data_IF_101981622400
#
_entry.id   IF_101981622400
#
_cell.length_a   1.000
_cell.length_b   1.000
_cell.length_c   1.000
_cell.angle_alpha   90.00
_cell.angle_beta   90.00
_cell.angle_gamma   90.00
#
_symmetry.space_group_name_H-M   'P 1'
#
loop_
_entity.id
_entity.type
_entity.pdbx_description
1 polymer ?
#
# COMPACT_ATOMS: atom_id res chain seq x y z
N UNK A 1 12.56 21.93 3.78
CA UNK A 1 11.90 22.76 2.50
C UNK A 1 10.46 22.95 2.51
N UNK A 2 10.30 24.26 2.06
CA UNK A 2 8.75 24.76 2.32
C UNK A 2 8.16 23.87 1.51
N UNK A 3 6.41 23.75 1.44
CA UNK A 3 5.66 22.81 0.92
C UNK A 3 5.57 23.45 -0.38
N UNK A 4 5.53 22.49 -1.44
CA UNK A 4 5.05 23.08 -3.13
C UNK A 4 3.98 22.70 -3.43
N UNK A 5 2.92 23.57 -4.02
CA UNK A 5 1.99 23.24 -4.72
C UNK A 5 1.63 24.09 -6.20
N UNK A 6 1.47 23.18 -7.23
CA UNK A 6 1.36 23.48 -8.31
C UNK A 6 0.34 24.20 -8.51
N UNK A 7 0.34 25.21 -9.68
CA UNK A 7 -1.23 26.25 -9.87
C UNK A 7 -2.18 25.67 -10.30
N UNK A 8 -2.17 24.48 -11.05
CA UNK A 8 -2.90 23.66 -11.25
C UNK A 8 -3.66 22.42 -10.34
N UNK A 9 -2.83 22.36 -9.16
CA UNK A 9 -3.60 21.18 -8.25
C UNK A 9 -4.71 21.75 -7.96
N UNK A 10 -5.49 20.67 -7.14
CA UNK A 10 -7.16 20.99 -6.10
C UNK A 10 -6.45 20.50 -4.73
N UNK A 11 -6.04 21.53 -3.85
CA UNK A 11 -6.14 21.05 -2.55
C UNK A 11 -6.79 22.00 -1.58
N UNK A 12 -7.61 20.88 -0.70
CA UNK A 12 -7.98 21.97 -0.08
C UNK A 12 -7.31 21.96 1.05
N UNK A 13 -8.30 23.45 1.53
CA UNK A 13 -7.69 24.34 2.80
C UNK A 13 -7.62 23.57 4.35
N UNK A 14 -8.44 22.52 4.42
CA UNK A 14 -8.64 21.60 5.38
C UNK A 14 -7.56 20.34 5.37
N UNK A 15 -7.20 19.92 3.93
CA UNK A 15 -5.71 19.15 4.33
C UNK A 15 -3.76 19.61 4.67
N UNK A 16 -3.71 18.54 5.85
CA UNK A 16 -2.40 18.94 6.43
C UNK A 16 -1.10 18.39 5.45
N UNK A 17 -0.54 19.73 4.88
CA UNK A 17 0.61 18.46 4.59
C UNK A 17 2.16 19.18 4.98
N UNK A 18 2.36 18.08 5.20
CA UNK A 18 4.47 18.26 6.24
C UNK A 18 5.01 18.67 5.23
N UNK A 19 6.49 19.66 6.13
CA UNK A 19 6.83 20.49 5.41
C UNK A 19 7.56 19.29 4.09
N UNK A 20 8.11 19.79 2.49
CA UNK A 20 9.06 19.48 1.84
C UNK A 20 7.94 18.74 0.94
N UNK A 21 6.63 18.46 1.57
CA UNK A 21 5.75 17.86 0.32
C UNK A 21 5.45 18.54 -0.47
N UNK A 22 5.36 17.71 -1.69
CA UNK A 22 5.26 18.37 -3.24
C UNK A 22 4.44 17.52 -4.08
N UNK A 23 3.00 18.72 -4.47
CA UNK A 23 2.11 18.23 -4.91
C UNK A 23 1.76 19.04 -6.35
N UNK A 24 2.09 17.90 -7.54
CA UNK A 24 2.07 18.53 -9.02
C UNK A 24 0.71 18.68 -10.00
N UNK A 25 0.63 18.89 -10.58
CA UNK A 25 -0.40 19.34 -11.44
C UNK A 25 -1.60 18.37 -11.74
N UNK A 26 -2.85 18.97 -11.33
CA UNK A 26 -4.15 18.38 -11.45
C UNK A 26 -4.23 17.22 -10.45
N UNK A 27 -3.07 17.27 -9.01
CA UNK A 27 -3.89 16.24 -8.56
C UNK A 27 -4.90 16.73 -8.17
N UNK A 28 -5.37 16.47 -7.39
CA UNK A 28 -6.34 16.46 -5.86
C UNK A 28 -6.09 16.16 -5.00
N UNK A 29 -5.84 17.05 -3.91
CA UNK A 29 -6.16 16.17 -2.19
C UNK A 29 -7.22 16.89 -1.53
N UNK A 30 -8.13 15.86 -0.90
CA UNK A 30 -9.70 16.45 -0.30
C UNK A 30 -9.11 16.73 0.85
N UNK A 31 -10.17 17.06 1.31
CA UNK A 31 -10.59 17.69 3.15
C UNK A 31 -9.98 16.37 3.69
N UNK A 32 -9.25 16.92 4.98
CA UNK A 32 -9.53 16.25 5.99
C UNK A 32 -7.94 15.56 5.98
N UNK A 33 -7.72 15.29 5.02
CA UNK A 33 -6.65 14.54 4.27
C UNK A 33 -5.51 14.94 4.94
N UNK A 34 -4.21 13.58 5.65
CA UNK A 34 -2.76 14.47 6.22
C UNK A 34 -1.81 13.41 5.49
N UNK A 35 -0.90 14.27 5.13
CA UNK A 35 0.21 14.09 4.38
C UNK A 35 1.72 14.49 5.36
N UNK A 36 2.36 12.91 5.35
CA UNK A 36 3.70 13.78 6.42
C UNK A 36 4.73 14.49 5.04
N UNK A 37 6.20 14.56 6.35
CA UNK A 37 6.89 15.48 5.32
C UNK A 37 7.33 14.76 3.78
N UNK A 38 7.94 15.26 2.98
CA UNK A 38 8.68 14.86 1.90
C UNK A 38 7.88 13.78 1.15
N UNK A 39 6.51 14.50 0.93
CA UNK A 39 5.17 13.59 0.13
C UNK A 39 5.77 13.85 -1.60
N UNK A 40 5.45 13.41 -2.02
CA UNK A 40 5.31 13.18 -3.91
C UNK A 40 3.63 12.94 -4.15
N UNK A 41 2.51 14.04 -4.30
CA UNK A 41 1.27 13.69 -5.11
C UNK A 41 1.92 14.40 -6.39
N UNK A 42 1.44 13.03 -7.24
CA UNK A 42 1.59 13.33 -8.86
C UNK A 42 0.85 14.08 -9.63
N UNK A 43 1.31 14.12 -11.00
CA UNK A 43 0.19 14.89 -11.37
C UNK A 43 -1.35 13.92 -11.97
N UNK A 44 -2.69 14.72 -11.90
CA UNK A 44 -3.55 14.13 -11.94
C UNK A 44 -3.80 12.98 -11.07
N UNK A 45 -3.02 12.71 -9.54
CA UNK A 45 -3.21 11.77 -8.53
C UNK A 45 -4.39 12.30 -7.98
N UNK A 46 -5.10 11.51 -7.05
CA UNK A 46 -6.39 11.72 -6.09
C UNK A 46 -5.91 10.86 -5.11
N UNK A 47 -6.16 11.67 -4.11
CA UNK A 47 -6.15 11.45 -2.54
C UNK A 47 -7.12 11.99 -2.27
N UNK A 48 -8.38 11.14 -1.35
CA UNK A 48 -9.11 10.81 -0.76
C UNK A 48 -9.51 11.62 0.41
N UNK A 49 -10.80 11.89 0.88
CA UNK A 49 -11.01 12.55 2.16
C UNK A 49 -10.56 11.70 3.29
N UNK A 50 -9.40 12.52 4.22
CA UNK A 50 -9.38 11.93 5.51
C UNK A 50 -8.54 10.38 5.00
N UNK A 51 -7.49 10.45 4.44
CA UNK A 51 -6.84 9.71 4.07
C UNK A 51 -4.94 9.92 4.25
N UNK A 52 -4.74 9.28 5.14
CA UNK A 52 -3.58 9.66 6.35
C UNK A 52 -2.20 8.63 5.41
N UNK A 53 -1.16 9.63 5.10
CA UNK A 53 0.10 9.09 4.89
C UNK A 53 0.99 9.50 5.30
N UNK A 54 2.12 8.33 5.54
CA UNK A 54 3.43 9.23 6.41
C UNK A 54 4.34 9.81 5.62
N UNK A 55 5.67 10.03 6.15
CA UNK A 55 6.61 10.54 5.98
C UNK A 55 7.06 9.98 4.46
N UNK A 56 7.90 10.61 3.34
CA UNK A 56 8.44 10.03 2.71
C UNK A 56 7.61 9.21 1.27
N UNK A 57 6.49 9.01 1.43
CA UNK A 57 5.32 8.84 0.08
C UNK A 57 5.82 9.28 -0.99
N UNK A 58 5.21 8.54 -1.66
CA UNK A 58 5.53 8.74 -3.46
C UNK A 58 4.29 8.16 -3.79
N UNK A 59 3.32 9.27 -4.49
CA UNK A 59 1.98 8.94 -4.82
C UNK A 59 2.22 9.22 -6.87
N UNK A 60 2.74 8.38 -7.59
CA UNK A 60 2.55 8.66 -9.20
C UNK A 60 1.61 9.01 -9.83
N UNK A 61 1.92 9.58 -11.04
CA UNK A 61 0.73 9.95 -11.73
C UNK A 61 -0.21 9.02 -11.90
N UNK A 62 -1.55 9.30 -12.30
CA UNK A 62 -2.95 9.34 -12.34
C UNK A 62 -3.01 8.15 -10.95
N UNK A 63 -2.68 8.01 -9.74
CA UNK A 63 -2.76 6.87 -9.01
C UNK A 63 -4.20 7.66 -7.88
N UNK A 64 -5.02 6.67 -8.22
CA UNK A 64 -6.20 6.92 -6.97
C UNK A 64 -6.03 6.47 -5.92
N UNK A 65 -6.31 7.31 -4.70
CA UNK A 65 -5.80 6.64 -2.88
C UNK A 65 -7.40 7.15 -2.66
N UNK A 66 -8.30 6.00 -3.00
CA UNK A 66 -9.62 6.33 -2.31
C UNK A 66 -9.37 6.24 -0.66
N UNK A 67 -10.71 7.35 0.29
CA UNK A 67 -10.81 6.86 1.62
C UNK A 67 -10.98 5.52 2.30
N UNK A 68 -11.01 5.26 3.59
CA UNK A 68 -10.12 5.65 4.24
C UNK A 68 -8.64 4.79 4.20
N UNK A 69 -8.32 4.55 3.03
CA UNK A 69 -6.68 4.05 2.93
C UNK A 69 -5.90 4.91 4.10
N UNK A 70 -4.68 4.51 4.84
CA UNK A 70 -3.95 4.23 5.47
C UNK A 70 -2.51 4.04 4.76
N UNK A 71 -1.52 5.13 4.24
CA UNK A 71 -0.01 4.66 3.74
C UNK A 71 0.64 5.38 5.15
N UNK A 72 1.43 3.76 5.32
CA UNK A 72 2.88 4.44 6.10
C UNK A 72 3.63 5.02 5.47
N UNK A 73 4.88 5.17 6.77
CA UNK A 73 5.99 5.57 5.91
C UNK A 73 6.70 5.49 4.75
N UNK A 74 7.47 5.85 3.62
CA UNK A 74 8.40 5.65 2.53
C UNK A 74 7.64 4.34 1.59
N UNK A 75 6.20 4.94 1.59
CA UNK A 75 4.93 4.06 0.60
C UNK A 75 5.36 4.61 -0.51
N UNK A 76 5.44 3.65 -1.82
CA UNK A 76 5.63 3.76 -3.13
C UNK A 76 4.34 3.17 -3.92
N UNK A 77 3.64 4.48 -4.05
CA UNK A 77 2.14 4.02 -5.37
C UNK A 77 2.50 4.60 -6.96
N UNK A 78 2.45 2.83 -7.66
CA UNK A 78 3.15 3.26 -8.81
C UNK A 78 1.96 4.02 -9.56
N UNK A 79 2.22 4.82 -11.02
CA UNK A 79 1.51 5.24 -11.55
C UNK A 79 -0.20 4.34 -11.72
N UNK A 80 -0.95 5.17 -11.97
CA UNK A 80 -2.00 4.55 -12.24
C UNK A 80 -2.55 3.16 -11.29
N UNK A 81 -2.00 3.60 -10.14
CA UNK A 81 -2.79 2.43 -9.25
C UNK A 81 -3.73 3.04 -8.82
N UNK A 82 -5.00 1.44 -8.47
CA UNK A 82 -6.21 2.16 -7.57
C UNK A 82 -6.37 1.52 -6.47
N UNK A 83 -6.72 1.99 -5.78
CA UNK A 83 -6.64 1.54 -3.56
C UNK A 83 -8.60 1.62 -3.83
N UNK A 84 -9.33 0.71 -3.59
CA UNK A 84 -10.60 1.07 -4.04
C UNK A 84 -11.49 1.12 -2.04
N UNK A 85 -12.39 1.26 -2.44
CA UNK A 85 -13.49 1.55 -1.06
C UNK A 85 -14.47 1.11 -0.46
N UNK A 86 -15.14 0.04 -0.70
CA UNK A 86 -16.18 -0.53 -1.22
C UNK A 86 -16.19 -1.68 -1.14
N UNK A 87 -16.81 -2.89 -0.33
CA UNK A 87 -16.81 -3.99 -0.47
C UNK A 87 -17.45 -4.91 -1.33
N UNK A 88 -18.73 -4.00 -2.17
CA UNK A 88 -19.66 -4.43 -2.86
C UNK A 88 -20.76 -2.88 -3.77
N UNK A 89 -20.16 -2.39 -4.21
CA UNK A 89 -20.87 -1.19 -4.68
C UNK A 89 -21.70 -1.23 -5.93
N UNK A 90 -22.37 -0.27 -6.06
CA UNK A 90 -23.71 -0.50 -6.32
C UNK A 90 -24.12 1.21 -6.67
N UNK A 91 -24.96 1.59 -7.09
CA UNK A 91 -25.23 3.26 -7.74
C UNK A 91 -26.69 3.07 -7.01
N UNK A 92 -27.28 1.82 -6.76
CA UNK A 92 -28.75 2.03 -6.12
C UNK A 92 -28.71 0.78 -4.99
N UNK A 93 -29.84 1.49 -4.11
CA UNK A 93 -30.35 0.28 -3.46
C UNK A 93 -31.23 -0.51 -3.65
N UNK A 94 -31.40 -2.13 -3.30
CA UNK A 94 -32.54 -3.31 -3.82
C UNK A 94 -33.54 -2.65 -4.32
N UNK A 95 -34.47 -1.87 -3.63
CA UNK A 95 -35.58 -1.02 -3.98
C UNK A 95 -35.27 -0.09 -5.26
N UNK A 96 -34.34 -0.03 -5.86
CA UNK A 96 -34.10 1.13 -6.91
C UNK A 96 -33.93 2.49 -6.27
N UNK A 97 -34.00 2.82 -5.55
CA UNK A 97 -33.42 4.20 -5.02
C UNK A 97 -31.39 4.90 -5.25
N UNK A 98 -31.70 5.61 -5.07
CA UNK A 98 -30.28 6.67 -5.16
C UNK A 98 -29.29 5.76 -3.52
N UNK A 99 -28.28 5.30 -4.23
CA UNK A 99 -27.31 4.87 -3.04
C UNK A 99 -26.63 6.34 -2.25
N UNK A 100 -26.86 6.77 -1.50
CA UNK A 100 -26.20 7.75 -0.59
C UNK A 100 -24.75 7.56 0.39
N UNK A 101 -24.33 8.45 0.86
CA UNK A 101 -22.87 8.38 1.91
C UNK A 101 -23.69 7.28 2.78
N UNK A 102 -24.71 7.56 3.39
CA UNK A 102 -25.82 7.36 4.35
C UNK A 102 -25.57 5.66 4.32
N UNK A 103 -25.51 5.29 3.18
CA UNK A 103 -26.13 3.48 2.96
C UNK A 103 -24.51 2.75 2.75
N UNK A 104 -23.60 3.57 2.98
CA UNK A 104 -21.90 3.45 2.59
C UNK A 104 -21.31 2.86 3.74
N UNK A 105 -20.79 2.37 4.07
CA UNK A 105 -19.50 1.38 5.28
C UNK A 105 -18.45 1.37 4.44
N UNK A 106 -17.75 2.41 4.66
CA UNK A 106 -16.43 3.08 4.10
C UNK A 106 -15.16 1.67 4.51
N UNK A 107 -14.81 1.11 3.60
CA UNK A 107 -13.41 -0.24 4.28
C UNK A 107 -12.12 0.87 3.24
N UNK A 108 -11.05 0.59 3.90
CA UNK A 108 -10.08 0.92 2.91
C UNK A 108 -8.32 -0.26 2.79
N UNK A 109 -7.92 0.07 2.27
CA UNK A 109 -6.75 -0.15 1.78
C UNK A 109 -5.53 -0.08 2.74
N UNK A 110 -4.94 -0.44 3.74
CA UNK A 110 -3.84 -0.42 4.82
C UNK A 110 -2.67 -0.56 4.19
N UNK A 111 -1.29 0.59 4.15
CA UNK A 111 -0.40 -0.23 3.27
C UNK A 111 0.82 0.08 4.50
N UNK A 112 1.78 -0.60 4.82
CA UNK A 112 2.92 -0.44 5.64
C UNK A 112 3.75 -0.17 5.52
N UNK A 113 5.18 0.38 6.29
CA UNK A 113 6.35 0.90 6.11
C UNK A 113 7.04 0.45 4.60
N UNK A 114 7.52 1.21 3.83
CA UNK A 114 8.06 1.07 2.76
C UNK A 114 7.81 -0.19 1.85
N UNK A 115 6.43 -0.51 1.67
CA UNK A 115 6.03 -0.89 0.53
C UNK A 115 5.51 -0.23 -0.50
N UNK A 116 5.89 -1.33 -1.46
CA UNK A 116 5.77 -0.79 -3.57
C UNK A 116 4.50 -1.16 -4.13
N UNK A 117 3.50 -0.54 -4.62
CA UNK A 117 2.71 -0.43 -5.53
C UNK A 117 2.88 -0.51 -6.85
N UNK A 118 3.37 -1.85 -7.54
CA UNK A 118 3.65 -1.43 -9.09
C UNK A 118 2.74 -1.08 -9.83
N UNK A 119 2.73 -0.55 -11.21
CA UNK A 119 1.77 0.73 -11.54
C UNK A 119 0.83 -0.04 -12.45
N UNK A 120 -0.60 -0.04 -12.37
CA UNK A 120 -1.67 -0.09 -12.72
C UNK A 120 -1.89 -1.76 -12.13
N UNK A 121 -1.71 -1.64 -10.68
CA UNK A 121 -1.94 -2.70 -9.96
C UNK A 121 -3.58 -1.84 -9.43
N UNK A 122 -4.63 -2.57 -8.48
CA UNK A 122 -5.52 -2.69 -8.18
C UNK A 122 -5.48 -3.37 -6.91
N UNK A 123 -5.66 -2.50 -5.56
CA UNK A 123 -5.62 -3.27 -4.63
C UNK A 123 -7.34 -2.95 -3.96
N UNK A 124 -8.07 -4.03 -3.68
CA UNK A 124 -9.49 -4.47 -3.47
C UNK A 124 -9.77 -4.26 -2.24
N UNK A 125 -10.27 -3.54 -1.44
CA UNK A 125 -10.25 -3.05 0.01
C UNK A 125 -11.50 -3.85 0.73
N UNK A 126 -11.43 -4.50 1.77
CA UNK A 126 -10.54 -4.22 2.46
C UNK A 126 -9.22 -5.22 2.47
N UNK A 127 -7.89 -4.61 2.16
CA UNK A 127 -7.10 -5.35 2.09
C UNK A 127 -5.94 -4.89 3.11
N UNK A 128 -4.73 -5.63 3.86
CA UNK A 128 -3.37 -4.79 4.12
C UNK A 128 -1.82 -5.57 3.46
N UNK A 129 -1.45 -4.56 3.33
CA UNK A 129 0.12 -4.57 2.42
C UNK A 129 0.84 -4.20 3.20
N UNK A 130 1.71 -6.05 3.84
CA UNK A 130 2.82 -5.75 4.83
C UNK A 130 4.19 -4.91 4.31
N UNK A 131 4.53 -4.59 5.25
CA UNK A 131 6.27 -3.93 5.14
C UNK A 131 7.01 -4.43 4.18
N UNK A 132 6.94 -3.50 3.72
CA UNK A 132 8.03 -3.52 2.25
C UNK A 132 8.02 -4.53 1.32
N UNK A 133 6.55 -5.42 1.82
CA UNK A 133 6.16 -6.04 0.32
C UNK A 133 5.93 -5.10 -1.01
N UNK A 134 6.03 -6.33 -1.83
CA UNK A 134 6.10 -5.44 -3.36
C UNK A 134 4.72 -6.35 -4.36
N UNK A 135 3.88 -5.06 -4.75
CA UNK A 135 3.11 -5.75 -5.47
C UNK A 135 3.43 -5.22 -6.96
N UNK A 136 3.57 -6.65 -8.29
CA UNK A 136 4.23 -6.26 -9.26
C UNK A 136 2.84 -5.80 -10.43
N UNK A 137 3.43 -5.01 -10.85
CA UNK A 137 2.88 -3.90 -12.00
C UNK A 137 1.65 -5.07 -12.59
N UNK A 138 0.28 -4.18 -12.66
CA UNK A 138 -0.52 -4.57 -13.48
C UNK A 138 -1.54 -5.98 -12.35
N UNK A 139 -1.08 -6.20 -11.51
CA UNK A 139 -1.58 -7.22 -10.27
C UNK A 139 -3.28 -6.62 -9.75
N UNK A 140 -4.17 -7.62 -9.33
CA UNK A 140 -5.00 -7.25 -8.78
C UNK A 140 -5.20 -8.31 -7.17
N UNK A 141 -4.94 -7.20 -6.05
CA UNK A 141 -4.83 -7.89 -4.37
C UNK A 141 -6.22 -7.81 -4.31
N UNK A 142 -6.31 -9.15 -3.73
CA UNK A 142 -7.91 -9.16 -3.21
C UNK A 142 -7.66 -10.29 -1.40
N UNK A 143 -6.66 -10.07 -1.31
CA UNK A 143 -5.93 -10.42 -0.04
C UNK A 143 -4.75 -9.58 0.66
N UNK A 144 -4.59 -10.19 1.50
CA UNK A 144 -3.88 -9.48 2.61
C UNK A 144 -2.47 -10.30 1.87
N UNK A 145 -1.19 -9.08 2.45
CA UNK A 145 0.17 -9.47 1.52
C UNK A 145 0.68 -9.14 2.98
N UNK A 146 1.95 -10.28 2.63
CA UNK A 146 2.68 -10.27 4.03
C UNK A 146 4.08 -9.56 3.91
N UNK A 147 4.33 -9.11 4.73
CA UNK A 147 5.73 -8.51 4.91
C UNK A 147 6.76 -8.80 4.12
N UNK A 148 7.28 -8.19 3.20
CA UNK A 148 7.92 -8.85 2.42
C UNK A 148 7.63 -9.53 1.24
N UNK A 149 6.57 -10.08 0.97
CA UNK A 149 6.62 -10.62 0.16
C UNK A 149 6.01 -9.92 -1.10
N UNK A 150 7.02 -10.58 -2.42
CA UNK A 150 6.61 -10.29 -3.60
C UNK A 150 5.10 -11.41 -4.47
N UNK A 151 4.49 -10.40 -4.52
CA UNK A 151 3.03 -10.74 -5.33
C UNK A 151 2.54 -10.26 -6.70
N UNK A 152 2.19 -11.10 -7.27
CA UNK A 152 1.97 -10.91 -8.61
C UNK A 152 1.00 -11.43 -9.33
N UNK A 153 -0.19 -10.90 -10.54
CA UNK A 153 -1.03 -11.86 -11.20
C UNK A 153 -2.28 -11.51 -11.08
N UNK A 154 -3.38 -11.90 -11.47
CA UNK A 154 -5.21 -11.52 -11.44
C UNK A 154 -5.55 -12.53 -10.96
N UNK A 155 -6.00 -12.97 -9.68
CA UNK A 155 -5.69 -12.20 -8.32
C UNK A 155 -4.14 -12.81 -8.25
N UNK A 156 -3.88 -11.67 -7.13
CA UNK A 156 -2.12 -11.59 -7.31
C UNK A 156 -1.72 -13.07 -5.94
N UNK A 157 -0.65 -13.39 -6.38
CA UNK A 157 -0.38 -14.58 -5.40
C UNK A 157 1.18 -14.92 -5.59
N UNK A 158 1.34 -14.60 -4.11
CA UNK A 158 2.96 -14.65 -3.43
C UNK A 158 4.01 -15.91 -4.93
N UNK A 159 5.18 -14.86 -5.12
CA UNK A 159 6.06 -15.50 -6.22
C UNK A 159 6.98 -15.86 -5.75
N UNK A 160 7.58 -15.32 -4.51
CA UNK A 160 8.51 -14.92 -4.20
C UNK A 160 8.48 -13.73 -2.24
N UNK A 161 9.98 -13.25 -2.25
CA UNK A 161 10.40 -12.44 -1.42
C UNK A 161 11.15 -11.27 -2.01
N UNK A 162 10.92 -10.19 -1.08
CA UNK A 162 11.64 -9.09 -1.41
C UNK A 162 12.76 -8.66 -0.03
N UNK A 163 13.71 -7.90 -0.59
CA UNK A 163 14.52 -7.02 0.44
C UNK A 163 14.25 -5.83 0.82
N UNK A 164 14.87 -5.43 1.60
CA UNK A 164 14.58 -3.67 1.74
C UNK A 164 15.17 -2.85 0.33
N UNK A 165 15.78 -3.25 0.13
CA UNK A 165 16.38 -2.78 -1.32
C UNK A 165 15.33 -3.30 -2.58
N UNK A 166 14.32 -3.63 -2.79
CA UNK A 166 13.12 -3.67 -3.49
C UNK A 166 13.56 -5.16 -4.47
N UNK A 167 14.92 -6.11 -4.77
CA UNK A 167 15.29 -6.32 -4.92
C UNK A 167 14.67 -8.28 -4.71
N UNK A 168 14.58 -9.00 -5.68
CA UNK A 168 14.13 -10.16 -4.90
C UNK A 168 15.42 -10.84 -4.34
N UNK A 169 14.79 -12.03 -3.17
CA UNK A 169 15.73 -12.32 -2.25
C UNK A 169 16.04 -13.49 -3.00
N UNK A 170 17.46 -14.12 -2.87
CA UNK A 170 18.57 -15.23 -3.31
C UNK A 170 18.06 -16.05 -1.88
N UNK A 171 18.08 -17.92 -2.20
CA UNK A 171 17.77 -19.01 -0.85
C UNK A 171 19.37 -18.41 -0.41
N UNK A 172 19.62 -18.32 0.69
CA UNK A 172 20.55 -19.36 1.23
C UNK A 172 20.48 -20.20 1.94
N UNK A 173 21.68 -20.45 2.64
CA UNK A 173 22.24 -21.50 4.25
C UNK A 173 20.63 -21.72 5.27
N UNK A 174 20.39 -22.63 5.70
CA UNK A 174 19.17 -22.67 6.50
C UNK A 174 19.84 -21.64 8.01
N UNK A 175 18.92 -21.30 8.64
CA UNK A 175 19.10 -20.56 9.75
C UNK A 175 19.49 -21.95 11.42
N UNK A 176 19.80 -21.92 12.19
CA UNK A 176 20.12 -22.89 13.21
C UNK A 176 19.23 -23.82 13.26
N UNK A 177 17.57 -23.51 13.28
CA UNK A 177 16.37 -24.42 13.41
C UNK A 177 16.37 -24.79 12.50
N UNK A 178 17.04 -24.96 11.43
CA UNK A 178 16.58 -25.23 9.91
C UNK A 178 15.66 -24.53 9.12
N UNK A 179 15.26 -23.35 9.66
CA UNK A 179 14.43 -22.66 9.01
C UNK A 179 14.99 -21.82 7.86
N UNK A 180 14.11 -21.60 6.48
CA UNK A 180 14.35 -21.12 5.41
C UNK A 180 14.98 -19.75 6.05
N UNK A 181 16.22 -19.61 4.96
CA UNK A 181 16.43 -18.19 4.72
C UNK A 181 16.88 -17.82 3.34
N UNK A 182 16.83 -16.62 3.28
CA UNK A 182 16.98 -15.46 2.07
C UNK A 182 18.36 -14.78 2.37
N UNK A 183 19.25 -13.82 1.07
CA UNK A 183 19.58 -13.19 1.12
C UNK A 183 19.57 -12.07 0.10
N UNK A 184 19.72 -10.90 0.40
CA UNK A 184 19.30 -10.07 -0.64
C UNK A 184 21.15 -9.82 -1.33
N UNK A 185 20.37 -9.57 -2.34
CA UNK A 185 21.50 -9.86 -3.59
C UNK A 185 22.42 -8.72 -3.88
N UNK A 186 21.79 -7.32 -2.93
CA UNK A 186 22.68 -5.78 -2.83
C UNK A 186 23.35 -5.54 -1.80
N UNK A 187 22.29 -5.74 -0.56
CA UNK A 187 22.93 -5.32 0.67
C UNK A 187 23.51 -6.86 1.37
N UNK A 188 23.31 -7.69 1.29
CA UNK A 188 24.23 -9.20 1.79
C UNK A 188 23.18 -8.95 2.53
N UNK A 189 22.52 -8.32 3.52
CA UNK A 189 21.15 -8.90 4.38
C UNK A 189 20.69 -10.18 4.18
N UNK A 190 20.30 -10.83 5.72
CA UNK A 190 19.87 -11.85 5.66
C UNK A 190 18.47 -12.20 6.68
N UNK A 191 17.82 -12.70 5.86
CA UNK A 191 15.97 -12.98 6.12
C UNK A 191 15.97 -14.11 6.36
N UNK A 192 14.69 -14.44 7.43
CA UNK A 192 14.67 -15.94 7.78
C UNK A 192 13.30 -16.07 7.82
N UNK A 193 12.72 -17.11 7.76
CA UNK A 193 11.24 -17.54 7.65
C UNK A 193 10.80 -17.24 9.43
N UNK A 194 9.88 -17.17 9.23
CA UNK A 194 8.94 -17.68 10.47
C UNK A 194 7.10 -17.58 10.49
N UNK A 195 6.19 -17.94 11.16
CA UNK A 195 5.07 -18.08 11.07
C UNK A 195 4.54 -17.02 11.82
N UNK A 196 3.85 -15.75 11.24
CA UNK A 196 3.38 -14.84 11.96
C UNK A 196 2.13 -15.24 12.75
N UNK A 197 1.76 -14.78 13.71
CA UNK A 197 0.30 -14.48 14.23
C UNK A 197 -0.53 -13.84 13.76
N UNK A 198 -1.68 -14.44 13.63
CA UNK A 198 -2.58 -13.54 12.80
C UNK A 198 -2.87 -12.13 12.88
N UNK A 199 -3.40 -10.78 12.54
CA UNK A 199 -3.61 -10.12 12.74
C UNK A 199 -4.58 -10.19 14.13
N UNK A 200 -5.01 -9.39 14.78
CA UNK A 200 -6.37 -9.10 15.66
C UNK A 200 -7.87 -8.53 14.36
N UNK A 201 -8.42 -9.74 14.30
CA UNK A 201 -9.36 -9.53 13.27
C UNK A 201 -9.47 -10.31 11.73
N UNK A 202 -8.40 -10.84 12.06
CA UNK A 202 -8.37 -11.84 10.05
C UNK A 202 -8.88 -13.08 10.80
N UNK A 203 -9.57 -13.75 10.23
CA UNK A 203 -10.87 -15.06 10.13
C UNK A 203 -9.72 -15.69 9.71
N UNK A 204 -10.09 -17.27 10.02
CA UNK A 204 -9.17 -18.15 9.79
C UNK A 204 -8.37 -18.34 8.62
N UNK A 205 -7.16 -17.99 8.41
CA UNK A 205 -6.52 -18.13 7.29
C UNK A 205 -5.14 -19.13 6.87
N UNK A 206 -5.29 -19.55 5.89
CA UNK A 206 -4.35 -20.84 5.54
C UNK A 206 -3.39 -20.66 6.44
N UNK A 207 -2.78 -22.50 6.40
CA UNK A 207 -1.04 -22.06 7.42
C UNK A 207 0.22 -21.57 6.35
N UNK A 208 -0.23 -21.22 4.84
CA UNK A 208 0.79 -20.80 3.76
C UNK A 208 0.08 -19.37 3.42
N UNK A 209 -0.49 -18.71 4.01
CA UNK A 209 -0.83 -17.40 4.20
C UNK A 209 -0.57 -16.70 5.09
N UNK A 210 -0.21 -17.30 6.53
CA UNK A 210 0.54 -16.55 7.97
C UNK A 210 1.71 -16.57 7.62
N UNK A 211 2.96 -17.06 6.61
CA UNK A 211 4.20 -17.26 6.69
C UNK A 211 4.95 -15.65 6.57
N UNK A 212 5.59 -15.46 6.58
CA UNK A 212 6.52 -14.28 6.29
C UNK A 212 8.14 -14.97 7.13
N UNK A 213 8.58 -13.60 6.81
CA UNK A 213 10.04 -13.35 6.87
C UNK A 213 10.49 -12.06 7.54
N UNK A 214 11.58 -12.44 8.12
CA UNK A 214 12.42 -10.89 9.18
C UNK A 214 13.81 -10.87 8.59
N UNK A 215 13.98 -9.62 9.07
CA UNK A 215 15.37 -9.55 8.74
C UNK A 215 16.27 -10.65 10.49
N UNK A 216 17.58 -10.86 9.78
CA UNK A 216 18.24 -11.64 10.89
C UNK A 216 19.54 -10.27 10.82
N UNK A 217 18.95 -9.79 12.54
CA UNK A 217 19.78 -8.79 13.42
C UNK A 217 21.16 -9.89 13.88
N UNK A 218 22.29 -9.31 13.72
CA UNK A 218 23.45 -9.89 14.09
C UNK A 218 23.32 -9.50 15.98
#
# INVERSE_FOLDING_TARGET
>A
MATRIAPSADVSEEAVLGEGTSIWHLAQVREHAVLGRDCIVGRGAYIGEGVVMGDNCKVQNYALVYEPARLADGVFIGPAVTLTNDHFPRAVNPDGSLKSAADWEPVGVTIEEGASIGARAVCVAPVRIGAWATVAAGAVVTKDVPAHALVAGVPARRIGWVGRAGEPLTPSDPGPDGAPRWRCPVTGTLYEQFDAEPAAGSGSQSSSESTTIREVTH
#
